data_IF_995879012444
#
_entry.id   IF_995879012444
#
_cell.length_a   1.000
_cell.length_b   1.000
_cell.length_c   1.000
_cell.angle_alpha   90.00
_cell.angle_beta   90.00
_cell.angle_gamma   90.00
#
_symmetry.space_group_name_H-M   'P 1'
#
loop_
_entity.id
_entity.type
_entity.pdbx_description
1 polymer ?
#
# COMPACT_ATOMS: atom_id res chain seq x y z
N UNK A 1 -12.52 -5.01 23.77
CA UNK A 1 -11.28 -5.51 23.92
C UNK A 1 -11.10 -6.25 22.12
N UNK A 2 -9.94 -5.23 21.54
CA UNK A 2 -9.85 -5.48 20.28
C UNK A 2 -8.36 -6.33 19.91
N UNK A 3 -8.75 -7.25 19.67
CA UNK A 3 -8.02 -8.28 19.26
C UNK A 3 -7.45 -8.19 17.63
N UNK A 4 -6.05 -7.80 17.90
CA UNK A 4 -4.38 -7.53 16.87
C UNK A 4 -5.57 -8.61 15.53
N UNK A 5 -5.38 -8.31 14.68
CA UNK A 5 -5.33 -8.86 12.98
C UNK A 5 -3.62 -8.87 12.71
N UNK A 6 -3.12 -10.39 12.73
CA UNK A 6 -2.22 -10.89 11.85
C UNK A 6 -1.33 -11.46 12.58
N UNK A 7 -1.16 -12.83 12.59
CA UNK A 7 -0.64 -13.83 12.28
C UNK A 7 -1.12 -15.18 11.37
N UNK A 8 -0.82 -14.76 10.22
CA UNK A 8 -1.04 -15.71 9.47
C UNK A 8 0.15 -16.71 9.54
N UNK A 9 0.02 -17.93 10.19
CA UNK A 9 1.37 -19.28 9.93
C UNK A 9 1.78 -19.51 8.99
N UNK A 10 3.25 -19.67 8.81
CA UNK A 10 3.70 -20.06 7.70
C UNK A 10 3.97 -19.01 6.68
N UNK A 11 4.19 -17.78 6.73
CA UNK A 11 4.94 -16.38 6.44
C UNK A 11 5.91 -16.23 7.29
N UNK A 12 6.97 -16.46 6.51
CA UNK A 12 8.09 -15.60 7.08
C UNK A 12 8.43 -14.45 6.01
N UNK A 13 7.75 -12.80 6.32
CA UNK A 13 8.54 -11.79 6.06
C UNK A 13 9.32 -11.20 6.03
N UNK A 14 10.46 -10.59 4.96
CA UNK A 14 11.40 -9.89 4.88
C UNK A 14 11.13 -8.50 4.46
N UNK A 15 12.18 -7.84 4.60
CA UNK A 15 12.02 -6.31 4.65
C UNK A 15 12.98 -6.18 3.05
N UNK A 16 11.91 -5.40 2.29
CA UNK A 16 11.99 -4.65 0.79
C UNK A 16 12.69 -3.70 0.88
N UNK A 17 13.93 -3.66 0.52
CA UNK A 17 14.54 -1.84 0.49
C UNK A 17 14.35 -1.45 -0.95
N UNK A 18 14.04 0.01 -0.88
CA UNK A 18 14.20 0.06 -2.47
C UNK A 18 14.69 1.57 -2.68
N UNK A 19 15.07 1.85 -3.93
CA UNK A 19 15.79 3.32 -3.84
C UNK A 19 14.62 4.17 -4.12
N UNK A 20 14.25 5.30 -3.68
CA UNK A 20 13.45 6.10 -3.51
C UNK A 20 13.26 6.66 -5.06
N UNK A 21 14.82 7.28 -5.44
CA UNK A 21 14.57 8.18 -6.58
C UNK A 21 14.37 6.93 -8.16
N UNK A 22 14.85 6.08 -8.29
CA UNK A 22 14.68 4.85 -9.25
C UNK A 22 13.34 4.48 -9.09
N UNK A 23 12.80 4.36 -8.05
CA UNK A 23 11.60 3.46 -7.83
C UNK A 23 11.79 1.96 -8.15
N UNK A 24 13.37 1.76 -7.73
CA UNK A 24 13.54 0.00 -7.79
C UNK A 24 13.83 -0.48 -6.15
N UNK A 25 13.11 -1.70 -6.16
CA UNK A 25 14.16 -2.76 -5.59
C UNK A 25 15.66 -2.72 -5.78
N UNK A 26 16.20 -2.18 -4.73
CA UNK A 26 17.86 -2.67 -4.54
C UNK A 26 18.16 -3.58 -3.72
N UNK A 27 17.23 -4.12 -2.40
CA UNK A 27 17.79 -5.53 -1.63
C UNK A 27 16.44 -6.55 -0.80
N UNK A 28 16.74 -7.31 -0.55
CA UNK A 28 15.69 -8.06 0.29
C UNK A 28 16.17 -8.54 1.15
N UNK A 29 15.98 -8.14 2.78
CA UNK A 29 16.44 -8.86 3.99
C UNK A 29 15.62 -9.48 4.33
N UNK A 30 16.21 -10.81 5.17
CA UNK A 30 15.56 -11.75 5.60
C UNK A 30 14.49 -12.01 6.51
N UNK A 31 14.86 -10.99 7.36
CA UNK A 31 13.01 -10.70 8.23
C UNK A 31 12.95 -9.29 8.70
N UNK A 32 11.76 -8.66 9.57
CA UNK A 32 11.24 -7.72 9.42
C UNK A 32 12.07 -7.11 11.04
N UNK A 33 13.13 -7.61 11.87
CA UNK A 33 13.72 -7.54 12.91
C UNK A 33 14.91 -6.25 12.29
N UNK A 34 15.17 -5.37 13.73
CA UNK A 34 15.88 -4.26 13.59
C UNK A 34 17.46 -4.82 12.89
N UNK A 35 17.58 -6.18 13.26
CA UNK A 35 19.03 -6.43 13.09
C UNK A 35 19.86 -6.45 11.14
N UNK A 36 19.19 -6.99 10.52
CA UNK A 36 19.41 -7.15 9.54
C UNK A 36 19.58 -5.73 8.14
N UNK A 37 18.36 -4.91 8.95
CA UNK A 37 18.28 -3.49 8.11
C UNK A 37 19.33 -2.83 9.03
N UNK A 38 19.89 -2.69 9.99
CA UNK A 38 20.51 -2.08 10.67
C UNK A 38 21.97 -1.94 10.14
N UNK A 39 22.48 -3.73 9.92
CA UNK A 39 23.89 -3.75 9.38
C UNK A 39 23.70 -4.01 7.91
N UNK A 40 22.63 -3.75 7.19
CA UNK A 40 22.35 -3.16 5.88
C UNK A 40 22.98 -1.15 5.63
N UNK A 41 22.13 -0.78 6.49
CA UNK A 41 21.90 0.52 6.46
C UNK A 41 23.39 1.30 6.78
N UNK A 42 24.43 0.22 7.53
CA UNK A 42 26.24 0.73 8.31
C UNK A 42 27.10 0.58 6.91
N UNK A 43 26.91 -0.45 5.97
CA UNK A 43 26.77 -0.61 4.86
C UNK A 43 26.86 0.52 3.41
N UNK A 44 25.88 1.43 3.87
CA UNK A 44 25.56 2.41 3.07
C UNK A 44 25.63 3.66 3.87
N UNK A 45 26.83 4.10 4.16
CA UNK A 45 26.89 5.25 5.07
C UNK A 45 25.97 6.50 4.26
N UNK A 46 26.15 6.53 2.86
CA UNK A 46 25.49 7.90 2.01
C UNK A 46 23.67 8.23 1.71
N UNK A 47 23.56 7.09 2.82
CA UNK A 47 21.70 6.84 3.31
C UNK A 47 21.86 8.51 3.80
N UNK A 48 21.43 9.16 3.61
CA UNK A 48 20.51 10.32 4.25
C UNK A 48 19.56 10.53 4.22
N UNK A 49 18.62 9.69 3.52
CA UNK A 49 16.65 9.86 3.72
C UNK A 49 15.94 8.38 3.74
N UNK A 50 15.62 8.52 4.45
CA UNK A 50 14.41 6.44 4.48
C UNK A 50 13.26 6.99 4.84
N UNK A 51 12.43 6.58 4.05
CA UNK A 51 11.15 6.60 4.01
C UNK A 51 10.97 5.01 4.46
N UNK A 52 9.94 4.84 5.47
CA UNK A 52 9.56 3.67 5.96
C UNK A 52 8.03 3.67 6.78
N UNK A 53 7.84 2.29 7.17
CA UNK A 53 6.86 2.13 7.37
C UNK A 53 6.73 2.46 9.55
N UNK A 54 5.43 2.56 10.01
CA UNK A 54 5.51 3.24 11.31
C UNK A 54 6.26 2.07 12.21
N UNK A 55 6.42 1.20 11.78
CA UNK A 55 7.48 -0.32 12.50
C UNK A 55 8.30 0.46 13.42
N UNK A 56 8.31 -0.26 14.45
CA UNK A 56 9.45 0.23 15.82
C UNK A 56 10.77 -0.44 15.34
N UNK A 57 10.76 -1.41 15.32
CA UNK A 57 12.13 -2.27 14.56
C UNK A 57 12.47 -1.53 13.59
N UNK A 58 11.86 -1.00 12.52
CA UNK A 58 12.77 -0.56 11.35
C UNK A 58 13.46 1.27 11.77
N UNK A 59 12.21 1.90 12.73
CA UNK A 59 13.15 3.15 13.23
C UNK A 59 13.98 2.99 14.67
N UNK A 60 14.61 1.46 14.87
CA UNK A 60 15.06 1.60 15.54
C UNK A 60 16.64 1.18 14.93
N UNK A 61 16.42 0.32 14.12
CA UNK A 61 17.34 0.15 12.84
C UNK A 61 18.17 0.95 12.27
N UNK A 62 17.68 2.36 11.96
CA UNK A 62 17.61 3.21 11.44
C UNK A 62 18.43 4.55 12.35
N UNK A 63 17.77 4.90 13.54
CA UNK A 63 18.51 5.58 14.24
C UNK A 63 19.82 4.86 14.79
N UNK A 64 20.39 3.10 14.56
CA UNK A 64 21.79 3.24 15.12
C UNK A 64 22.20 2.33 14.08
N UNK A 65 21.83 2.54 12.82
CA UNK A 65 22.32 2.06 11.52
C UNK A 65 23.05 3.41 10.66
N UNK A 66 22.15 4.47 10.51
CA UNK A 66 22.35 5.60 10.04
C UNK A 66 21.68 6.68 10.74
N UNK A 67 22.64 7.18 12.08
CA UNK A 67 21.92 7.99 12.60
C UNK A 67 21.80 9.51 12.17
N UNK A 68 22.71 9.69 11.31
CA UNK A 68 22.48 10.84 9.71
C UNK A 68 21.56 10.87 9.40
N UNK A 69 20.73 9.58 8.98
CA UNK A 69 19.50 9.49 8.06
C UNK A 69 18.26 10.30 8.30
N UNK A 70 17.36 10.63 7.23
CA UNK A 70 16.56 11.72 8.25
C UNK A 70 15.24 10.81 7.85
N UNK A 71 14.23 10.55 9.08
CA UNK A 71 13.45 9.24 9.02
C UNK A 71 12.43 10.10 8.26
N UNK A 72 11.67 9.68 7.24
CA UNK A 72 10.11 9.84 6.87
C UNK A 72 8.63 8.77 7.00
N UNK A 73 7.50 9.18 7.56
CA UNK A 73 6.83 8.31 7.15
C UNK A 73 6.29 7.83 5.97
N UNK A 74 6.34 6.77 4.98
CA UNK A 74 6.07 6.10 3.90
C UNK A 74 4.46 6.41 3.35
N UNK A 75 4.87 7.38 2.14
CA UNK A 75 2.94 8.28 1.55
C UNK A 75 2.00 6.91 1.30
N UNK A 76 2.17 5.48 1.00
CA UNK A 76 1.57 4.51 1.21
C UNK A 76 0.72 4.23 2.11
N UNK A 77 1.66 4.71 3.44
CA UNK A 77 1.30 3.91 4.77
C UNK A 77 0.56 4.81 5.17
N UNK A 78 0.45 6.46 4.69
CA UNK A 78 0.02 7.26 5.41
C UNK A 78 -1.49 7.81 4.45
N UNK A 79 -1.57 7.18 3.39
CA UNK A 79 -2.69 6.98 2.38
C UNK A 79 -4.08 6.20 3.08
N UNK A 80 -3.40 4.74 2.84
CA UNK A 80 -4.34 3.75 3.19
C UNK A 80 -4.46 4.07 4.26
N UNK A 81 -4.01 4.33 5.52
CA UNK A 81 -4.42 4.39 7.09
C UNK A 81 -5.52 5.51 6.92
N UNK A 82 -5.13 6.66 6.09
CA UNK A 82 -6.26 7.90 6.63
C UNK A 82 -7.22 7.83 5.76
N UNK A 83 -7.06 6.54 4.60
CA UNK A 83 -8.33 6.59 3.59
C UNK A 83 -9.27 5.35 4.53
N UNK A 84 -8.48 4.41 5.21
CA UNK A 84 -9.52 3.60 5.77
C UNK A 84 -9.92 3.95 6.69
N UNK A 85 -9.43 5.03 7.85
CA UNK A 85 -10.25 5.71 8.92
C UNK A 85 -10.91 6.59 8.75
N UNK A 86 -11.39 7.24 7.30
CA UNK A 86 -12.16 8.05 6.38
C UNK A 86 -13.16 7.15 6.30
N UNK A 87 -12.91 5.93 5.41
CA UNK A 87 -14.59 4.95 5.42
C UNK A 87 -14.79 4.32 6.83
N UNK A 88 -14.23 3.95 7.46
CA UNK A 88 -14.84 3.56 8.69
C UNK A 88 -15.65 4.54 9.67
N UNK A 89 -14.89 5.73 9.77
CA UNK A 89 -15.59 6.67 9.74
C UNK A 89 -16.95 7.20 9.57
N UNK A 90 -17.07 7.22 8.34
CA UNK A 90 -18.29 7.18 7.40
C UNK A 90 -19.52 5.82 7.33
N UNK A 91 -18.74 4.94 7.49
CA UNK A 91 -19.54 3.60 7.50
C UNK A 91 -20.50 3.38 8.72
N UNK A 92 -19.57 4.08 9.85
CA UNK A 92 -20.46 4.12 11.50
C UNK A 92 -21.77 5.44 11.22
N UNK A 93 -21.22 6.26 10.34
CA UNK A 93 -22.19 7.56 10.20
C UNK A 93 -23.51 7.46 9.24
N UNK A 94 -23.37 6.15 8.51
CA UNK A 94 -23.93 6.45 7.11
C UNK A 94 -25.20 6.86 7.41
N UNK A 95 -26.21 6.23 8.37
CA UNK A 95 -27.39 6.70 8.94
C UNK A 95 -27.65 7.97 8.53
N UNK A 96 -26.86 8.38 9.93
CA UNK A 96 -27.02 9.94 9.71
C UNK A 96 -26.73 10.94 8.68
N UNK A 97 -25.83 10.61 7.82
CA UNK A 97 -25.48 11.21 6.72
C UNK A 97 -26.15 11.16 5.47
N UNK A 98 -27.30 10.03 4.93
CA UNK A 98 -28.47 9.56 4.98
C UNK A 98 -29.18 10.58 4.99
N UNK A 99 -29.89 11.03 6.43
CA UNK A 99 -30.51 11.58 6.32
C UNK A 99 -30.38 13.30 6.59
N UNK A 100 -28.70 13.30 6.39
CA UNK A 100 -28.47 14.93 6.68
C UNK A 100 -28.70 14.90 4.72
N UNK A 101 -28.12 14.02 4.23
CA UNK A 101 -28.07 14.43 2.93
C UNK A 101 -29.52 14.49 2.14
N UNK A 102 -30.99 14.23 2.95
CA UNK A 102 -32.53 13.98 2.66
C UNK A 102 -32.81 15.10 2.61
N UNK A 103 -32.07 15.67 4.22
CA UNK A 103 -32.93 17.21 4.82
C UNK A 103 -31.87 18.09 3.73
N UNK A 104 -31.23 18.15 3.28
CA UNK A 104 -30.34 18.78 2.77
C UNK A 104 -30.79 19.04 1.03
N UNK A 105 -30.89 17.78 0.59
CA UNK A 105 -31.09 17.30 -0.53
C UNK A 105 -33.18 18.45 -0.56
N UNK A 106 -33.44 18.53 0.10
CA UNK A 106 -35.12 19.21 0.26
C UNK A 106 -35.17 20.64 -0.08
N UNK A 107 -33.72 20.67 -0.17
CA UNK A 107 -33.51 22.46 -0.54
C UNK A 107 -32.77 22.69 -2.03
N UNK A 108 -32.22 21.61 -2.37
CA UNK A 108 -31.14 21.53 -3.29
C UNK A 108 -31.53 20.87 -4.36
N UNK A 109 -32.48 22.01 -5.68
CA UNK A 109 -32.89 21.48 -6.75
C UNK A 109 -31.41 21.35 -6.94
N UNK A 110 -30.78 19.98 -7.84
CA UNK A 110 -29.40 20.14 -8.86
C UNK A 110 -30.22 21.26 -9.56
N UNK A 111 -28.89 22.24 -10.19
CA UNK A 111 -29.01 23.19 -10.98
C UNK A 111 -29.03 22.00 -12.24
N UNK A 112 -30.12 22.71 -13.32
CA UNK A 112 -29.95 21.97 -14.52
C UNK A 112 -28.64 22.07 -15.43
N UNK A 113 -27.50 22.00 -14.59
CA UNK A 113 -26.12 21.63 -15.15
C UNK A 113 -26.01 20.44 -15.87
N UNK A 114 -25.64 20.75 -17.05
CA UNK A 114 -24.86 20.00 -18.35
C UNK A 114 -24.60 18.68 -17.53
N UNK A 115 -24.54 17.05 -17.88
CA UNK A 115 -24.25 16.03 -17.27
C UNK A 115 -22.58 16.65 -17.13
N UNK A 116 -21.83 16.04 -15.72
CA UNK A 116 -20.86 16.35 -15.58
C UNK A 116 -20.05 15.72 -16.46
N UNK A 117 -19.10 16.33 -17.03
CA UNK A 117 -18.05 15.92 -17.89
C UNK A 117 -17.61 14.53 -17.05
N UNK A 118 -17.80 13.46 -17.90
CA UNK A 118 -17.55 11.95 -17.08
C UNK A 118 -16.80 11.65 -16.19
N UNK A 119 -16.84 12.34 -14.86
CA UNK A 119 -16.04 12.23 -13.98
C UNK A 119 -14.68 11.13 -13.85
N UNK A 120 -13.48 11.85 -14.39
CA UNK A 120 -12.61 11.18 -15.52
C UNK A 120 -11.81 10.54 -13.82
N UNK A 121 -12.35 9.01 -14.22
CA UNK A 121 -11.89 7.70 -13.32
C UNK A 121 -10.67 8.38 -13.06
N UNK A 122 -9.46 8.15 -11.89
CA UNK A 122 -8.60 8.47 -12.21
C UNK A 122 -7.67 7.82 -12.98
N UNK A 123 -7.04 8.08 -14.23
CA UNK A 123 -6.88 7.44 -15.13
C UNK A 123 -6.06 6.57 -14.82
N UNK A 124 -5.57 5.11 -14.46
CA UNK A 124 -4.52 4.42 -14.11
C UNK A 124 -3.09 5.02 -14.99
N UNK A 125 -2.20 4.83 -13.61
CA UNK A 125 -1.02 5.44 -14.44
C UNK A 125 -0.53 4.62 -15.06
N UNK A 126 0.33 4.18 -16.19
CA UNK A 126 1.00 3.03 -17.07
C UNK A 126 1.36 1.83 -16.64
N UNK A 127 1.76 2.51 -15.06
CA UNK A 127 2.12 1.40 -14.43
C UNK A 127 1.18 1.07 -13.51
N UNK A 128 0.01 1.63 -12.75
CA UNK A 128 -1.10 1.01 -12.75
C UNK A 128 -2.26 0.00 -13.62
N UNK A 129 -2.26 1.00 -14.78
CA UNK A 129 -2.81 0.32 -16.03
C UNK A 129 -2.27 -1.45 -15.97
N UNK A 130 -0.77 -1.10 -16.13
CA UNK A 130 0.54 -2.65 -16.29
C UNK A 130 0.14 -3.79 -15.16
N UNK A 131 -0.26 -3.00 -14.05
CA UNK A 131 -0.05 -3.95 -12.99
C UNK A 131 -1.39 -4.62 -12.50
N UNK A 132 -2.65 -4.24 -13.48
CA UNK A 132 -3.66 -4.07 -13.31
C UNK A 132 -4.14 -5.74 -14.43
N UNK A 133 -3.71 -5.29 -15.40
CA UNK A 133 -3.58 -6.30 -16.44
C UNK A 133 -3.31 -7.41 -16.03
N UNK A 134 -1.49 -7.75 -15.51
CA UNK A 134 -1.29 -8.45 -15.13
C UNK A 134 -1.96 -9.45 -13.71
N UNK A 135 -2.70 -8.99 -13.16
CA UNK A 135 -2.95 -9.08 -11.99
C UNK A 135 -4.33 -9.88 -12.38
N UNK A 136 -4.95 -9.71 -13.57
CA UNK A 136 -6.15 -10.06 -13.72
C UNK A 136 -5.87 -11.32 -14.76
N UNK A 137 -5.13 -11.18 -14.93
CA UNK A 137 -4.34 -12.11 -16.36
C UNK A 137 -3.75 -13.36 -15.40
N UNK A 138 -3.22 -13.33 -14.18
CA UNK A 138 -3.11 -14.31 -13.01
C UNK A 138 -4.44 -14.45 -12.64
N UNK A 139 -5.58 -13.94 -12.48
CA UNK A 139 -6.69 -14.71 -11.77
C UNK A 139 -7.26 -15.40 -12.25
N UNK A 140 -7.58 -15.11 -13.51
CA UNK A 140 -8.35 -15.80 -15.11
C UNK A 140 -7.66 -17.06 -15.37
N UNK A 141 -5.89 -16.88 -15.21
CA UNK A 141 -5.56 -18.61 -15.15
C UNK A 141 -5.97 -19.50 -14.22
N UNK A 142 -5.78 -18.51 -12.30
CA UNK A 142 -5.92 -19.16 -11.29
C UNK A 142 -7.53 -19.63 -11.61
N UNK A 143 -8.50 -19.09 -12.13
CA UNK A 143 -10.00 -19.41 -11.96
C UNK A 143 -10.36 -20.71 -12.90
N UNK A 144 -9.42 -21.04 -13.67
CA UNK A 144 -9.19 -22.31 -14.52
C UNK A 144 -8.71 -22.85 -14.22
N UNK A 145 -8.19 -22.94 -12.72
CA UNK A 145 -8.00 -24.45 -12.17
C UNK A 145 -6.07 -25.00 -12.51
N UNK A 146 -5.35 -24.15 -13.17
CA UNK A 146 -4.04 -23.65 -13.73
C UNK A 146 -3.20 -23.61 -12.29
N UNK A 147 -2.26 -25.15 -11.67
CA UNK A 147 -1.14 -25.15 -10.90
C UNK A 147 -0.46 -23.58 -10.57
N UNK A 148 0.23 -23.33 -9.76
CA UNK A 148 0.37 -22.16 -9.88
C UNK A 148 2.00 -21.90 -10.37
N UNK A 149 2.68 -23.04 -10.34
CA UNK A 149 4.16 -23.06 -11.10
C UNK A 149 3.47 -22.79 -12.87
N UNK A 150 2.61 -23.35 -13.15
CA UNK A 150 2.29 -22.86 -14.62
C UNK A 150 1.87 -21.60 -14.87
N UNK A 151 1.19 -21.20 -13.70
CA UNK A 151 0.87 -19.65 -13.81
C UNK A 151 1.96 -18.82 -14.04
N UNK A 152 3.35 -19.21 -13.04
CA UNK A 152 4.16 -18.08 -12.52
C UNK A 152 5.10 -18.47 -14.39
N UNK A 153 5.15 -19.60 -14.97
CA UNK A 153 5.70 -20.18 -16.08
C UNK A 153 4.89 -19.38 -17.38
N UNK A 154 3.52 -19.18 -17.49
CA UNK A 154 2.99 -18.27 -18.40
C UNK A 154 2.99 -16.96 -18.14
N UNK A 155 2.94 -16.41 -17.16
CA UNK A 155 2.79 -15.11 -16.67
C UNK A 155 4.29 -14.10 -16.38
N UNK A 156 5.41 -15.03 -16.46
CA UNK A 156 6.41 -14.61 -15.37
C UNK A 156 6.43 -13.98 -14.46
N UNK A 157 5.01 -13.65 -13.69
CA UNK A 157 4.69 -13.32 -12.36
C UNK A 157 5.39 -13.79 -11.14
N UNK A 158 6.50 -13.88 -10.73
CA UNK A 158 6.47 -14.06 -9.19
C UNK A 158 5.73 -14.44 -8.00
N UNK A 159 5.44 -15.54 -7.66
CA UNK A 159 4.80 -15.51 -6.21
C UNK A 159 5.07 -14.22 -5.36
N UNK A 160 4.43 -13.25 -4.82
CA UNK A 160 4.98 -12.59 -3.61
C UNK A 160 4.24 -13.17 -2.66
#
# INVERSE_FOLDING_TARGET
>A
MSTTGQWRRGRRYGTIVCDLERGRVIDLLPDRSAAPLRAWLKRHPTVALVSRDRSGPYAEAIRTGAPGAVQVADRWHLLVNASDTLRSFLDRHHAELREAARLCGAGIRPPACASPPDATKPSPSSADARRQVRYRMVAQLHAQGLPIKEIVRRTGVARN
#
